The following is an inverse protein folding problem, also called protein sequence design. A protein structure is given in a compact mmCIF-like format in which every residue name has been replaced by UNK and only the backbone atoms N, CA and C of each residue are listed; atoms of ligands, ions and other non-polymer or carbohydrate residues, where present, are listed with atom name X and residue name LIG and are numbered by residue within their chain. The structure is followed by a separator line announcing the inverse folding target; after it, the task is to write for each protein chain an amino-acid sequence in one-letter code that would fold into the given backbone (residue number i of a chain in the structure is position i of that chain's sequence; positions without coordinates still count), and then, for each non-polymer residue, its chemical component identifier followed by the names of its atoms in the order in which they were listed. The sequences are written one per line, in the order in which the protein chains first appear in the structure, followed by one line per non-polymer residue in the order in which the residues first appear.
data_IF_644719776201
#
_entry.id   IF_644719776201
#
_cell.length_a   1.000
_cell.length_b   1.000
_cell.length_c   1.000
_cell.angle_alpha   90.00
_cell.angle_beta   90.00
_cell.angle_gamma   90.00
#
_symmetry.space_group_name_H-M   'P 1'
#
loop_
_entity.id
_entity.type
_entity.pdbx_description
1 polymer ?
#
# COMPACT_ATOMS: atom_id res chain seq x y z
N UNK A 1 10.67 32.32 12.12
CA UNK A 1 10.39 31.18 11.90
C UNK A 1 9.80 30.90 10.43
N UNK A 2 10.31 30.35 9.73
CA UNK A 2 9.54 29.82 8.52
C UNK A 2 8.19 29.68 8.62
N UNK A 3 7.54 30.05 7.90
CA UNK A 3 6.23 30.26 7.70
C UNK A 3 5.79 28.94 7.56
N UNK A 4 5.29 27.50 8.05
CA UNK A 4 4.56 26.44 7.38
C UNK A 4 3.91 26.71 6.62
N UNK A 5 3.87 25.97 5.58
CA UNK A 5 2.75 25.95 4.10
C UNK A 5 1.34 25.73 4.63
N UNK A 6 0.34 26.01 4.26
CA UNK A 6 -1.11 25.53 4.33
C UNK A 6 -0.87 23.46 4.03
N UNK A 7 -0.30 22.93 3.64
CA UNK A 7 0.31 21.70 2.71
C UNK A 7 0.71 21.24 4.07
N UNK A 8 1.57 21.73 4.35
CA UNK A 8 2.46 20.75 5.54
C UNK A 8 2.01 21.22 6.48
N UNK A 9 1.19 22.09 7.18
CA UNK A 9 0.16 21.84 8.23
C UNK A 9 -0.59 20.44 8.38
N UNK A 10 -1.08 20.45 6.88
CA UNK A 10 -2.55 19.63 6.68
C UNK A 10 -1.91 18.44 6.73
N UNK A 11 -0.92 17.94 6.39
CA UNK A 11 -0.33 16.73 6.29
C UNK A 11 0.55 16.75 7.57
N UNK A 12 1.14 17.22 8.67
CA UNK A 12 1.32 16.94 9.63
C UNK A 12 0.18 16.56 10.78
N UNK A 13 -0.78 17.25 10.50
CA UNK A 13 -2.27 16.96 11.39
C UNK A 13 -2.63 15.57 10.89
N UNK A 14 -2.71 15.57 9.85
CA UNK A 14 -3.15 14.09 9.25
C UNK A 14 -2.39 13.10 10.03
N UNK A 15 -0.95 13.29 9.95
CA UNK A 15 -0.28 12.47 9.97
C UNK A 15 -0.08 11.99 11.69
N UNK A 16 -0.34 13.41 12.53
CA UNK A 16 -0.74 13.52 14.27
C UNK A 16 -1.86 12.75 14.34
N UNK A 17 -3.20 12.91 13.41
CA UNK A 17 -4.26 12.13 13.93
C UNK A 17 -4.46 10.90 13.76
N UNK A 18 -3.25 10.23 12.63
CA UNK A 18 -3.73 8.98 12.39
C UNK A 18 -2.86 7.99 13.16
N UNK A 19 -2.00 8.88 13.93
CA UNK A 19 -0.68 8.25 14.99
C UNK A 19 -1.18 8.04 16.08
N UNK A 20 -1.88 9.46 16.51
CA UNK A 20 -2.94 9.04 17.94
C UNK A 20 -3.89 8.08 17.61
N UNK A 21 -4.84 7.78 16.81
CA UNK A 21 -5.81 6.97 16.32
C UNK A 21 -5.14 5.71 16.53
N UNK A 22 -4.01 5.07 15.50
CA UNK A 22 -2.88 3.84 15.55
C UNK A 22 -3.00 3.45 16.85
N UNK A 23 -1.99 4.54 17.64
CA UNK A 23 -1.48 4.29 18.64
C UNK A 23 -2.98 4.09 19.84
N UNK A 24 -3.99 4.19 20.21
CA UNK A 24 -5.44 3.94 20.64
C UNK A 24 -5.59 2.69 20.29
N UNK A 25 -5.67 2.07 18.99
CA UNK A 25 -5.43 1.13 18.25
C UNK A 25 -4.77 -0.36 19.22
N UNK A 26 -3.82 0.11 18.82
CA UNK A 26 -2.74 -0.62 19.08
C UNK A 26 -2.16 -0.49 20.49
N UNK A 27 -2.55 -0.17 21.17
CA UNK A 27 -2.32 -0.57 22.64
C UNK A 27 -3.56 -0.56 23.52
N UNK A 28 -4.96 0.19 23.13
CA UNK A 28 -6.01 -0.23 23.71
C UNK A 28 -7.06 -0.83 23.39
N UNK A 29 -7.05 -1.08 21.74
CA UNK A 29 -7.54 -1.72 20.91
C UNK A 29 -7.73 -3.60 20.94
N UNK A 30 -8.33 -4.46 20.47
CA UNK A 30 -7.88 -5.27 20.31
C UNK A 30 -7.27 -6.26 19.84
N UNK A 31 -6.57 -7.08 19.46
CA UNK A 31 -5.50 -7.45 18.87
C UNK A 31 -6.37 -7.93 17.26
N UNK A 32 -4.99 -7.32 16.27
CA UNK A 32 -5.77 -7.30 15.02
C UNK A 32 -5.85 -9.08 15.00
N UNK A 33 -6.46 -9.18 13.69
CA UNK A 33 -6.89 -10.65 13.56
C UNK A 33 -5.73 -11.31 12.99
N UNK A 34 -4.32 -10.44 12.29
CA UNK A 34 -3.11 -11.01 11.82
C UNK A 34 -1.76 -11.03 13.05
N UNK A 35 -2.20 -10.22 13.91
CA UNK A 35 -1.30 -9.89 15.27
C UNK A 35 -0.62 -11.23 15.84
N UNK A 36 -0.94 -12.40 15.78
CA UNK A 36 -0.36 -13.83 15.97
C UNK A 36 1.03 -14.01 15.35
N UNK A 37 0.20 -13.96 13.72
CA UNK A 37 1.15 -14.40 12.57
C UNK A 37 2.67 -13.38 12.69
N UNK A 38 2.01 -11.89 12.85
CA UNK A 38 3.04 -10.79 13.67
C UNK A 38 4.18 -11.22 13.95
N UNK A 39 3.46 -11.55 15.24
CA UNK A 39 4.24 -11.52 16.86
C UNK A 39 5.54 -13.33 16.51
N UNK A 40 4.21 -14.37 15.92
CA UNK A 40 5.29 -15.53 15.40
C UNK A 40 6.20 -15.21 14.31
N UNK A 41 6.20 -15.14 13.57
CA UNK A 41 7.37 -14.25 12.40
C UNK A 41 8.26 -13.23 12.68
N UNK A 42 8.06 -12.72 13.33
CA UNK A 42 9.10 -11.24 14.60
C UNK A 42 10.24 -12.28 15.35
N UNK A 43 9.37 -12.98 16.28
CA UNK A 43 10.07 -14.11 17.21
C UNK A 43 11.05 -14.76 15.88
N UNK A 44 10.64 -15.64 14.92
CA UNK A 44 11.64 -16.54 14.74
C UNK A 44 12.65 -15.38 13.90
N UNK A 45 12.07 -14.48 13.33
CA UNK A 45 13.33 -13.69 12.68
C UNK A 45 14.39 -12.95 13.68
N UNK A 46 14.02 -12.87 15.00
CA UNK A 46 14.97 -12.27 16.34
C UNK A 46 16.44 -13.58 16.74
N UNK A 47 15.47 -14.84 16.81
CA UNK A 47 16.20 -16.38 16.79
C UNK A 47 16.77 -16.94 16.00
N UNK A 48 16.53 -16.43 14.32
CA UNK A 48 16.99 -17.52 13.42
C UNK A 48 17.11 -16.45 12.28
N UNK A 49 17.22 -15.10 12.03
CA UNK A 49 17.55 -14.40 10.76
C UNK A 49 16.05 -14.31 9.76
N UNK A 50 17.10 -14.22 8.23
CA UNK A 50 16.15 -14.81 7.45
C UNK A 50 16.28 -16.24 6.96
N UNK A 51 15.40 -17.35 7.77
CA UNK A 51 15.26 -18.86 7.25
C UNK A 51 14.84 -18.57 6.53
N UNK A 52 15.26 -19.56 5.24
CA UNK A 52 14.41 -19.98 4.00
C UNK A 52 13.12 -20.64 4.38
N UNK A 53 13.25 -21.55 5.12
CA UNK A 53 12.30 -22.66 5.38
C UNK A 53 11.60 -22.37 6.66
N UNK A 54 10.62 -22.50 7.06
CA UNK A 54 9.97 -22.74 8.64
C UNK A 54 8.66 -23.95 8.15
N UNK A 55 8.74 -24.94 9.30
CA UNK A 55 7.72 -25.88 9.14
C UNK A 55 6.55 -25.44 10.47
N UNK A 56 6.59 -24.52 11.17
CA UNK A 56 6.20 -24.54 11.87
C UNK A 56 4.59 -23.57 12.11
N UNK A 57 4.54 -23.14 10.23
CA UNK A 57 3.44 -22.51 10.05
C UNK A 57 2.90 -22.88 9.13
N UNK A 58 1.43 -23.42 8.53
CA UNK A 58 1.19 -24.00 7.52
C UNK A 58 1.49 -25.23 6.99
N UNK A 59 2.11 -26.27 7.93
CA UNK A 59 2.83 -27.63 7.18
C UNK A 59 3.65 -27.46 6.67
N UNK A 60 4.87 -26.03 6.62
CA UNK A 60 5.97 -25.80 5.44
C UNK A 60 5.73 -24.30 5.16
N UNK A 61 6.71 -23.48 4.82
CA UNK A 61 6.93 -22.20 4.11
C UNK A 61 8.14 -21.43 4.00
N UNK A 62 8.27 -20.79 3.07
CA UNK A 62 8.85 -19.67 2.57
C UNK A 62 9.16 -18.66 3.29
N UNK A 63 8.56 -18.65 4.77
CA UNK A 63 8.00 -17.17 5.86
C UNK A 63 8.41 -16.29 5.54
N UNK A 64 9.87 -15.77 4.95
CA UNK A 64 9.82 -14.19 4.81
C UNK A 64 9.85 -13.86 3.53
N UNK A 65 9.69 -14.70 2.30
CA UNK A 65 9.55 -14.29 0.81
C UNK A 65 8.10 -13.88 0.81
N UNK A 66 7.14 -15.40 1.27
CA UNK A 66 5.93 -15.33 1.26
C UNK A 66 4.97 -14.38 1.98
N UNK A 67 5.74 -14.44 3.26
CA UNK A 67 4.66 -13.34 3.78
C UNK A 67 5.24 -11.42 3.86
N UNK A 68 6.84 -11.16 3.78
CA UNK A 68 7.23 -9.69 3.93
C UNK A 68 8.70 -9.79 3.62
N UNK A 69 9.62 -9.39 3.06
CA UNK A 69 11.17 -9.70 3.34
C UNK A 69 11.52 -8.46 4.06
N UNK A 70 10.63 -7.13 3.68
CA UNK A 70 11.10 -5.80 4.46
C UNK A 70 10.49 -5.72 6.12
N UNK A 71 9.21 -6.22 6.24
CA UNK A 71 8.42 -5.69 7.24
C UNK A 71 9.21 -6.53 8.71
N UNK A 72 9.43 -7.52 8.96
CA UNK A 72 10.00 -8.36 9.86
C UNK A 72 11.39 -7.75 10.40
N UNK A 73 12.74 -7.67 9.28
CA UNK A 73 13.57 -6.83 10.01
C UNK A 73 13.28 -5.52 10.69
N UNK A 74 12.41 -4.59 10.37
CA UNK A 74 12.03 -3.45 10.80
C UNK A 74 11.05 -3.89 12.39
N UNK A 75 10.38 -4.53 12.19
CA UNK A 75 9.56 -5.08 13.56
C UNK A 75 10.65 -5.58 14.21
N UNK A 76 11.90 -6.03 14.23
CA UNK A 76 12.49 -6.56 15.11
C UNK A 76 13.41 -5.68 15.46
N UNK A 77 13.38 -4.48 15.01
CA UNK A 77 14.21 -3.47 15.49
C UNK A 77 13.15 -2.43 16.50
N UNK A 78 12.25 -1.71 15.77
CA UNK A 78 11.10 -1.15 16.41
C UNK A 78 9.78 -1.83 17.00
N UNK A 79 9.58 -2.67 17.11
CA UNK A 79 8.45 -3.87 17.72
C UNK A 79 7.58 -3.53 16.53
N UNK A 80 6.44 -4.18 16.80
CA UNK A 80 5.17 -4.53 16.02
C UNK A 80 4.10 -3.12 16.30
N UNK A 81 4.33 -3.16 17.17
CA UNK A 81 3.21 -1.84 17.45
C UNK A 81 3.58 -0.57 17.30
N UNK A 82 5.01 0.31 17.44
CA UNK A 82 5.28 1.01 16.83
C UNK A 82 5.40 1.36 15.40
N UNK A 83 5.88 0.34 14.74
CA UNK A 83 5.84 0.21 13.40
C UNK A 83 4.83 0.66 12.67
N UNK A 84 3.45 -0.11 13.04
CA UNK A 84 2.35 0.25 12.73
C UNK A 84 1.71 1.74 13.19
N UNK A 85 2.25 2.31 14.10
CA UNK A 85 1.76 3.72 14.43
C UNK A 85 2.65 4.55 13.58
N UNK A 86 3.86 4.28 13.16
CA UNK A 86 4.50 5.00 12.27
C UNK A 86 4.78 4.66 10.53
N UNK A 87 3.94 3.60 10.35
CA UNK A 87 3.37 3.03 9.44
C UNK A 87 2.19 4.07 8.57
N UNK A 88 1.31 4.21 9.50
CA UNK A 88 0.03 4.39 9.77
C UNK A 88 0.07 6.04 9.66
N UNK A 89 0.76 7.08 10.42
CA UNK A 89 1.41 8.07 10.05
C UNK A 89 2.10 8.51 8.65
N UNK A 90 3.18 7.64 8.53
CA UNK A 90 3.77 7.85 7.26
C UNK A 90 2.64 8.04 5.53
N UNK A 91 1.82 6.97 5.95
CA UNK A 91 0.99 7.06 5.22
C UNK A 91 -0.13 7.78 5.44
N UNK A 92 -0.70 8.40 6.25
CA UNK A 92 -1.41 9.55 5.99
C UNK A 92 -0.76 10.59 5.93
N UNK A 93 0.83 10.86 6.16
CA UNK A 93 1.70 12.45 6.07
C UNK A 93 1.67 12.25 4.25
N UNK A 94 1.78 11.20 3.52
CA UNK A 94 2.53 11.03 2.40
C UNK A 94 1.27 11.22 1.62
N UNK A 95 0.18 10.54 1.78
CA UNK A 95 -1.36 10.80 1.23
C UNK A 95 -1.81 12.52 1.14
N UNK A 96 -1.50 12.94 2.25
CA UNK A 96 -2.49 14.46 2.38
C UNK A 96 -1.34 14.73 1.24
N UNK A 97 0.29 15.28 1.57
CA UNK A 97 0.97 15.81 0.44
C UNK A 97 0.63 15.46 -1.00
N UNK A 98 0.56 14.35 -1.31
CA UNK A 98 0.35 13.81 -2.91
C UNK A 98 -1.17 14.68 -3.16
N UNK A 99 -2.36 14.06 -2.62
CA UNK A 99 -3.65 14.83 -2.70
C UNK A 99 -3.75 16.35 -2.80
N UNK A 100 -2.86 16.82 -1.44
CA UNK A 100 -2.41 18.23 -2.11
C UNK A 100 -2.20 18.85 -2.68
N UNK A 101 -0.99 18.38 -3.35
CA UNK A 101 0.00 18.63 -4.52
C UNK A 101 -1.16 18.42 -5.93
N UNK A 102 -1.54 17.48 -5.79
CA UNK A 102 -2.64 17.20 -7.20
C UNK A 102 -3.93 18.25 -7.05
N UNK A 103 -4.23 18.11 -5.90
CA UNK A 103 -6.06 18.91 -5.90
C UNK A 103 -6.26 20.40 -5.37
N UNK A 104 -5.36 20.69 -4.63
CA UNK A 104 -4.85 21.97 -3.83
C UNK A 104 -5.12 21.40 -2.16
N UNK A 105 -5.93 22.97 -1.69
CA UNK A 105 -6.52 23.29 -0.38
C UNK A 105 -7.92 22.16 0.12
N UNK A 106 -8.69 21.91 -1.11
CA UNK A 106 -9.86 21.31 -1.00
C UNK A 106 -9.85 19.87 -0.67
N UNK A 107 -8.39 19.18 -0.95
CA UNK A 107 -7.96 17.70 -0.38
C UNK A 107 -8.04 17.64 0.61
N UNK A 108 -8.45 18.60 1.89
CA UNK A 108 -8.26 18.43 3.36
C UNK A 108 -8.93 17.36 3.84
N UNK A 109 -10.19 17.24 3.04
CA UNK A 109 -11.26 16.25 4.00
C UNK A 109 -10.98 15.10 3.57
N UNK A 110 -10.50 15.06 2.10
CA UNK A 110 -9.69 13.57 1.79
C UNK A 110 -8.84 13.13 2.75
N UNK A 111 -7.80 13.92 3.21
CA UNK A 111 -6.31 13.79 4.23
C UNK A 111 -6.67 13.52 5.64
N UNK A 112 -7.76 14.08 5.89
CA UNK A 112 -8.75 13.80 7.16
C UNK A 112 -9.63 12.34 7.27
N UNK A 113 -10.07 12.10 6.19
CA UNK A 113 -11.07 10.74 6.15
C UNK A 113 -9.91 9.78 6.00
N UNK A 114 -8.69 9.76 4.74
CA UNK A 114 -7.88 9.17 5.04
C UNK A 114 -7.01 8.50 6.67
N UNK A 115 -6.55 9.78 7.00
CA UNK A 115 -6.28 8.97 8.28
C UNK A 115 -7.03 8.66 9.41
N UNK A 116 -8.08 9.05 9.28
CA UNK A 116 -9.22 7.59 10.73
C UNK A 116 -9.42 6.71 9.91
N UNK A 117 -9.75 6.44 8.74
CA UNK A 117 -10.06 5.16 7.94
C UNK A 117 -8.77 4.30 7.92
N UNK A 118 -7.79 4.77 7.70
CA UNK A 118 -6.72 4.12 7.67
C UNK A 118 -5.74 3.83 8.73
N UNK A 119 -5.98 4.55 9.80
CA UNK A 119 -5.94 4.05 11.48
C UNK A 119 -6.54 2.54 11.55
N UNK A 120 -7.49 2.77 11.36
CA UNK A 120 -8.76 1.52 11.14
C UNK A 120 -8.06 -0.07 10.82
N UNK A 121 -6.80 0.40 10.05
CA UNK A 121 -5.67 -1.04 9.33
C UNK A 121 -5.28 -1.63 10.33
N UNK A 122 -4.74 -1.32 11.92
CA UNK A 122 -4.44 -1.58 12.51
C UNK A 122 -5.31 -2.65 13.35
N UNK A 123 -6.60 -2.87 13.49
CA UNK A 123 -7.52 -3.75 13.68
C UNK A 123 -7.39 -5.17 12.64
N UNK A 124 -7.03 -5.04 11.93
CA UNK A 124 -6.60 -6.13 11.03
C UNK A 124 -5.18 -6.91 10.92
N UNK A 125 -4.38 -5.82 11.98
CA UNK A 125 -3.14 -6.44 11.41
C UNK A 125 -2.11 -6.74 10.04
N UNK A 126 -2.82 -5.95 9.40
CA UNK A 126 -2.45 -6.07 7.76
C UNK A 126 -1.43 -5.53 7.84
N UNK A 127 0.06 -5.83 8.74
CA UNK A 127 0.71 -4.29 8.96
C UNK A 127 2.02 -4.59 7.63
N UNK A 128 2.43 -5.77 6.96
CA UNK A 128 2.81 -5.29 5.79
C UNK A 128 2.85 -5.08 4.68
N UNK A 129 0.98 -5.02 4.65
CA UNK A 129 0.25 -4.21 3.91
C UNK A 129 0.52 -2.47 3.91
N UNK A 130 0.44 -2.44 4.81
CA UNK A 130 0.28 -1.00 5.47
C UNK A 130 1.44 -0.53 5.03
N UNK A 131 2.48 -0.99 5.66
CA UNK A 131 3.83 -0.70 5.56
C UNK A 131 4.16 -0.18 3.85
N UNK A 132 3.84 -1.70 2.91
CA UNK A 132 4.05 -1.43 1.50
C UNK A 132 3.38 -0.33 1.23
N UNK A 133 2.12 0.34 1.55
CA UNK A 133 1.19 1.33 1.16
C UNK A 133 1.57 2.91 1.51
N UNK A 134 2.18 2.90 2.74
CA UNK A 134 3.37 3.91 3.25
C UNK A 134 4.15 4.15 1.52
N UNK A 135 5.02 3.39 1.98
CA UNK A 135 5.99 3.43 1.09
C UNK A 135 5.21 3.69 -0.63
N UNK A 136 4.54 3.33 -0.90
CA UNK A 136 4.00 3.37 -2.11
C UNK A 136 3.28 4.59 -2.35
N UNK A 137 3.29 5.17 -1.48
CA UNK A 137 2.66 6.75 -1.10
C UNK A 137 3.19 7.67 -0.91
N UNK A 138 4.39 6.91 -0.42
CA UNK A 138 5.61 7.82 -0.79
C UNK A 138 6.66 8.01 -2.10
N UNK A 139 6.55 6.48 -2.81
CA UNK A 139 6.91 6.59 -3.72
C UNK A 139 6.35 7.58 -4.90
N UNK A 140 4.86 8.00 -5.13
CA UNK A 140 3.94 8.50 -5.48
C UNK A 140 4.53 9.93 -5.58
N UNK A 141 4.50 10.42 -4.18
CA UNK A 141 5.10 11.95 -3.94
C UNK A 141 6.62 12.45 -4.36
N UNK A 142 7.61 11.32 -4.34
CA UNK A 142 8.69 11.61 -5.37
C UNK A 142 8.70 11.03 -6.35
N UNK A 143 7.79 10.26 -7.34
CA UNK A 143 7.66 10.96 -9.01
C UNK A 143 6.60 12.00 -9.18
N UNK A 144 5.95 12.51 -8.42
CA UNK A 144 5.73 13.72 -8.36
C UNK A 144 6.39 15.21 -8.24
N UNK A 145 7.79 14.92 -7.58
CA UNK A 145 8.99 15.67 -7.31
C UNK A 145 10.07 15.55 -8.36
N UNK A 146 9.70 14.50 -9.73
CA UNK A 146 10.90 13.95 -10.85
C UNK A 146 12.02 13.33 -10.19
N UNK A 147 11.70 12.43 -9.18
CA UNK A 147 12.82 12.13 -8.04
C UNK A 147 12.70 10.97 -8.81
N UNK A 148 13.11 10.27 -9.90
CA UNK A 148 13.14 9.00 -10.19
C UNK A 148 13.62 8.10 -9.59
N UNK A 149 14.95 8.26 -9.14
CA UNK A 149 15.62 7.17 -8.08
C UNK A 149 15.28 6.86 -7.30
N UNK A 150 14.37 8.15 -6.39
CA UNK A 150 13.73 7.83 -4.82
C UNK A 150 12.38 7.12 -5.44
N UNK A 151 11.93 7.63 -6.26
CA UNK A 151 10.61 6.25 -6.92
C UNK A 151 10.88 4.96 -7.00
N UNK A 152 12.10 4.50 -8.17
CA UNK A 152 12.77 3.37 -8.12
C UNK A 152 12.62 2.53 -7.09
N UNK A 153 13.63 3.25 -5.86
CA UNK A 153 14.08 2.64 -4.40
C UNK A 153 12.24 2.24 -3.33
N UNK A 154 11.69 3.71 -3.49
CA UNK A 154 10.81 3.09 -2.92
C UNK A 154 9.93 2.09 -3.58
N UNK A 155 9.49 2.03 -4.67
CA UNK A 155 8.85 1.01 -5.62
C UNK A 155 9.37 0.20 -4.99
N UNK A 156 10.62 -0.73 -5.29
CA UNK A 156 11.27 -1.51 -5.10
C UNK A 156 10.84 -2.21 -3.19
N UNK A 157 11.32 -1.26 -2.54
CA UNK A 157 10.85 -1.53 -1.09
C UNK A 157 9.49 -1.44 -0.71
N UNK A 158 8.10 -1.32 -1.41
CA UNK A 158 6.83 -1.29 -1.96
C UNK A 158 6.96 -2.78 -1.85
N UNK A 159 7.78 -3.68 -2.90
CA UNK A 159 6.91 -4.79 -2.99
C UNK A 159 7.65 -5.49 -2.42
N UNK A 160 9.06 -5.33 -1.77
CA UNK A 160 9.90 -6.36 -0.22
C UNK A 160 8.85 -6.02 1.01
N UNK A 161 8.46 -4.66 1.09
CA UNK A 161 6.81 -4.53 2.21
C UNK A 161 5.79 -5.74 1.84
N UNK A 162 5.22 -5.72 0.24
CA UNK A 162 3.73 -6.45 0.30
C UNK A 162 4.19 -6.39 -1.12
N UNK A 163 3.71 -7.75 -1.91
CA UNK A 163 3.30 -7.78 -3.09
C UNK A 163 1.78 -7.19 -3.71
N UNK A 164 0.81 -7.16 -2.53
CA UNK A 164 0.04 -6.50 -2.86
C UNK A 164 0.01 -5.08 -2.78
N UNK A 165 0.38 -4.46 -2.11
CA UNK A 165 0.90 -3.28 -1.98
C UNK A 165 1.69 -2.51 -3.61
N UNK A 166 2.19 -3.02 -3.84
CA UNK A 166 2.92 -3.51 -5.23
C UNK A 166 2.08 -3.35 -6.41
N UNK A 167 1.19 -4.36 -6.39
CA UNK A 167 -0.19 -4.39 -7.12
C UNK A 167 -1.25 -3.08 -6.91
N UNK A 168 -1.55 -2.25 -5.85
CA UNK A 168 -2.29 -1.24 -6.38
C UNK A 168 -1.17 -0.46 -6.76
N UNK A 169 -0.16 0.22 -6.36
CA UNK A 169 0.53 1.08 -6.89
C UNK A 169 0.74 1.13 -8.24
N UNK A 170 0.64 -0.75 -8.64
CA UNK A 170 0.74 -0.57 -10.44
C UNK A 170 -0.56 -0.36 -10.79
N UNK A 171 -1.80 -0.79 -10.37
CA UNK A 171 -2.58 -0.62 -10.76
C UNK A 171 -3.14 0.91 -10.78
N UNK A 172 -3.02 1.40 -10.13
CA UNK A 172 -2.77 3.61 -9.80
C UNK A 172 -2.35 4.17 -10.62
N UNK A 173 -0.89 3.55 -11.13
CA UNK A 173 -0.20 4.04 -12.19
C UNK A 173 -0.31 3.60 -13.63
N UNK A 174 -1.12 2.44 -13.69
CA UNK A 174 -1.52 2.12 -14.96
C UNK A 174 -2.93 2.92 -15.11
N UNK A 175 -4.12 3.13 -14.49
CA UNK A 175 -5.11 4.29 -14.72
C UNK A 175 -4.26 5.28 -15.09
N UNK A 176 -3.49 6.63 -14.39
CA UNK A 176 -2.77 7.58 -14.40
C UNK A 176 -2.17 7.50 -16.00
N UNK A 177 -1.65 6.75 -16.38
CA UNK A 177 -0.60 6.62 -17.79
C UNK A 177 -1.96 6.44 -18.75
N UNK A 178 -3.10 5.71 -18.67
CA UNK A 178 -3.81 5.45 -19.51
C UNK A 178 -4.88 6.94 -19.67
N UNK A 179 -4.89 7.96 -18.72
CA UNK A 179 -4.70 9.69 -18.86
C UNK A 179 -4.08 10.14 -19.83
N UNK A 180 -2.73 9.56 -19.45
CA UNK A 180 -1.73 10.62 -19.59
C UNK A 180 -0.73 10.35 -20.88
N UNK A 181 -1.83 9.28 -21.81
CA UNK A 181 -1.14 8.51 -22.97
C UNK A 181 -0.45 9.62 -23.94
N UNK A 182 -0.63 10.79 -24.35
CA UNK A 182 0.09 11.71 -24.67
C UNK A 182 1.05 12.44 -24.27
N UNK A 183 1.58 12.17 -23.05
CA UNK A 183 2.85 12.42 -22.78
C UNK A 183 3.87 11.05 -22.48
N UNK A 184 3.86 10.29 -23.17
CA UNK A 184 4.26 9.33 -23.21
C UNK A 184 5.91 8.78 -22.26
N UNK A 185 6.82 9.68 -22.76
CA UNK A 185 8.19 10.33 -21.83
C UNK A 185 7.94 10.35 -20.44
N UNK A 186 6.98 10.70 -19.90
CA UNK A 186 7.07 11.18 -18.72
C UNK A 186 6.13 9.66 -18.02
N UNK A 187 5.78 8.87 -18.70
CA UNK A 187 5.51 7.13 -17.95
C UNK A 187 6.66 6.15 -18.49
N UNK A 188 7.57 6.58 -19.53
CA UNK A 188 8.48 5.67 -19.60
C UNK A 188 8.81 5.09 -18.48
N UNK A 189 9.60 5.90 -17.46
CA UNK A 189 10.72 5.32 -16.73
C UNK A 189 10.24 4.92 -15.41
N UNK A 190 8.71 5.39 -15.15
CA UNK A 190 7.26 4.71 -13.85
C UNK A 190 7.43 3.03 -14.47
N UNK A 191 6.57 3.15 -15.57
CA UNK A 191 6.73 1.72 -16.53
C UNK A 191 7.63 1.14 -16.52
N UNK A 192 8.74 1.04 -16.73
CA UNK A 192 9.94 0.66 -16.83
C UNK A 192 10.25 -0.16 -15.33
N UNK A 193 10.13 0.90 -14.64
CA UNK A 193 11.01 0.51 -12.92
C UNK A 193 9.62 -0.41 -12.54
N UNK A 194 8.57 -0.36 -12.47
CA UNK A 194 7.36 -1.15 -12.28
C UNK A 194 7.68 -2.50 -13.24
N UNK A 195 7.44 -2.59 -14.51
CA UNK A 195 8.30 -3.17 -14.64
C UNK A 195 9.11 -4.92 -14.88
N UNK A 196 10.32 -4.18 -14.70
CA UNK A 196 11.59 -4.55 -13.33
C UNK A 196 11.25 -5.75 -12.38
N UNK A 197 10.38 -4.20 -11.13
CA UNK A 197 10.04 -4.85 -10.51
C UNK A 197 9.08 -5.92 -10.26
N UNK A 198 8.20 -5.43 -10.88
CA UNK A 198 7.10 -7.04 -11.42
C UNK A 198 7.63 -8.18 -11.78
N UNK A 199 8.99 -8.16 -12.95
CA UNK A 199 9.46 -9.36 -13.31
C UNK A 199 9.86 -10.21 -12.32
N UNK A 200 10.50 -9.17 -11.38
CA UNK A 200 11.41 -9.87 -10.55
C UNK A 200 10.62 -10.70 -9.29
N UNK A 201 9.21 -10.21 -8.80
CA UNK A 201 7.92 -10.72 -8.19
C UNK A 201 7.79 -11.62 -9.39
N UNK A 202 7.72 -11.92 -10.74
CA UNK A 202 7.11 -13.39 -10.73
C UNK A 202 8.19 -14.42 -10.78
N UNK A 203 9.46 -13.51 -10.97
CA UNK A 203 10.88 -14.48 -10.77
C UNK A 203 10.78 -15.44 -9.17
N UNK A 204 10.17 -14.61 -8.75
CA UNK A 204 10.52 -14.96 -6.90
C UNK A 204 9.24 -15.96 -6.58
N UNK A 205 7.86 -15.32 -6.82
CA UNK A 205 6.78 -16.57 -6.89
C UNK A 205 6.62 -17.76 -7.73
N UNK A 206 7.86 -17.59 -8.59
CA UNK A 206 7.91 -19.15 -9.35
C UNK A 206 8.86 -19.95 -8.39
N UNK A 207 9.94 -19.02 -7.46
CA UNK A 207 10.94 -20.02 -7.09
C UNK A 207 10.66 -20.31 -6.22
N UNK A 208 9.30 -20.26 -5.39
CA UNK A 208 9.04 -20.02 -4.28
C UNK A 208 7.31 -20.38 -3.93
N UNK A 209 7.08 -21.00 -4.59
CA UNK A 209 5.30 -21.07 -4.68
C UNK A 209 4.83 -21.21 -3.36
N UNK A 210 3.67 -21.14 -2.99
CA UNK A 210 2.98 -21.07 -2.03
C UNK A 210 1.94 -22.13 -2.65
N UNK A 211 1.50 -23.59 -1.84
CA UNK A 211 0.22 -24.07 -2.24
C UNK A 211 -1.00 -23.73 -1.10
N UNK A 212 -0.97 -22.35 -0.70
CA UNK A 212 -2.16 -22.04 -0.24
C UNK A 212 -3.18 -21.38 -1.45
N UNK A 213 -4.68 -21.93 -1.17
CA UNK A 213 -5.56 -21.42 -1.98
C UNK A 213 -6.50 -20.18 -1.34
N UNK A 214 -6.62 -19.17 -2.14
CA UNK A 214 -7.09 -17.89 -1.85
C UNK A 214 -8.26 -17.87 -2.88
N UNK A 215 -9.43 -18.05 -2.55
CA UNK A 215 -10.20 -18.07 -3.72
C UNK A 215 -10.86 -16.50 -3.38
N UNK A 216 -11.20 -15.93 -4.85
CA UNK A 216 -11.65 -14.53 -4.40
C UNK A 216 -13.48 -14.48 -4.57
N UNK A 217 -13.72 -14.33 -3.49
CA UNK A 217 -15.44 -14.58 -3.23
C UNK A 217 -16.13 -13.56 -4.36
N UNK A 218 -17.51 -14.26 -4.54
CA UNK A 218 -18.37 -13.35 -4.87
C UNK A 218 -18.88 -12.19 -4.80
N UNK A 219 -18.55 -12.33 -3.21
CA UNK A 219 -19.02 -11.15 -1.94
C UNK A 219 -17.94 -10.14 -2.19
N UNK A 220 -17.06 -10.58 -2.35
CA UNK A 220 -15.44 -9.38 -2.30
C UNK A 220 -15.49 -8.57 -4.08
N UNK A 221 -16.26 -9.69 -4.30
CA UNK A 221 -16.18 -8.94 -5.94
C UNK A 221 -17.33 -8.04 -6.25
N UNK A 222 -18.20 -8.63 -5.65
CA UNK A 222 -19.27 -7.45 -5.79
C UNK A 222 -18.96 -6.30 -4.86
N UNK A 223 -17.98 -6.00 -3.59
CA UNK A 223 -17.73 -5.05 -3.18
C UNK A 223 -16.90 -4.20 -3.59
N UNK A 224 -16.05 -4.83 -3.84
CA UNK A 224 -14.75 -4.06 -5.48
C UNK A 224 -15.46 -3.47 -6.08
N UNK A 225 -16.87 -4.03 -7.14
CA UNK A 225 -17.41 -3.86 -8.06
C UNK A 225 -18.34 -2.52 -7.83
N UNK A 226 -19.08 -2.60 -6.41
CA UNK A 226 -20.21 -1.29 -5.99
C UNK A 226 -18.95 -0.12 -5.56
N UNK A 227 -17.40 -0.51 -4.73
CA UNK A 227 -16.46 0.95 -4.95
C UNK A 227 -16.35 1.33 -6.08
N UNK A 228 -15.80 0.37 -7.01
CA UNK A 228 -15.49 1.05 -8.24
C UNK A 228 -16.59 1.85 -9.34
N UNK A 229 -17.99 1.57 -9.06
CA UNK A 229 -18.67 1.76 -10.14
C UNK A 229 -19.53 2.95 -9.12
N UNK A 230 -19.43 3.33 -8.08
CA UNK A 230 -19.69 4.49 -6.90
C UNK A 230 -18.56 5.52 -7.18
N UNK A 231 -17.23 4.83 -7.26
CA UNK A 231 -16.10 6.01 -7.29
C UNK A 231 -16.19 7.09 -9.33
N UNK A 232 -16.79 6.04 -9.56
CA UNK A 232 -16.43 6.56 -11.40
C UNK A 232 -17.56 7.09 -11.29
N UNK A 233 -19.16 7.49 -10.60
CA UNK A 233 -20.24 7.87 -10.73
C UNK A 233 -19.80 9.04 -10.10
N UNK A 234 -18.81 8.96 -9.10
CA UNK A 234 -18.73 10.29 -8.02
C UNK A 234 -18.09 11.15 -9.34
N UNK A 235 -16.87 10.54 -10.43
CA UNK A 235 -16.00 11.26 -10.89
C UNK A 235 -16.23 11.85 -12.38
N UNK A 236 -17.67 11.10 -12.79
CA UNK A 236 -17.79 10.65 -14.73
C UNK A 236 -17.51 12.76 -14.78
N UNK A 237 -18.31 13.64 -14.05
CA UNK A 237 -18.55 14.70 -14.81
C UNK A 237 -17.39 16.04 -13.87
N UNK A 238 -16.40 15.38 -13.16
CA UNK A 238 -15.70 16.23 -12.65
C UNK A 238 -14.02 16.19 -13.06
N UNK A 239 -13.66 17.41 -14.07
CA UNK A 239 -12.86 17.28 -15.15
C UNK A 239 -11.28 17.10 -13.91
N UNK A 240 -11.29 17.61 -13.04
CA UNK A 240 -10.14 17.87 -12.44
C UNK A 240 -9.83 16.21 -11.90
N UNK A 241 -11.12 14.93 -11.41
CA UNK A 241 -10.84 13.50 -10.96
C UNK A 241 -11.04 13.11 -12.05
N UNK A 242 -10.67 13.11 -13.65
CA UNK A 242 -10.64 12.48 -14.72
C UNK A 242 -9.81 11.10 -14.47
N UNK A 243 -8.70 11.66 -13.90
CA UNK A 243 -7.66 10.79 -13.34
C UNK A 243 -8.02 9.36 -12.75
N UNK A 244 -8.69 9.49 -11.33
CA UNK A 244 -9.48 8.67 -10.93
C UNK A 244 -10.32 7.45 -11.54
N UNK A 245 -11.02 8.29 -12.61
CA UNK A 245 -11.83 7.32 -13.76
C UNK A 245 -11.39 6.04 -13.69
N UNK A 246 -10.30 5.98 -14.39
CA UNK A 246 -9.18 5.29 -15.43
C UNK A 246 -8.69 4.51 -13.89
N UNK A 247 -8.42 4.91 -13.01
CA UNK A 247 -7.97 4.15 -12.16
C UNK A 247 -9.49 2.89 -11.54
N UNK A 248 -10.47 3.26 -11.85
CA UNK A 248 -11.28 2.98 -10.51
C UNK A 248 -12.08 1.81 -11.98
N UNK A 249 -11.52 2.10 -13.50
CA UNK A 249 -11.85 1.17 -14.27
C UNK A 249 -10.92 0.22 -14.50
N UNK A 250 -9.57 0.61 -14.23
CA UNK A 250 -8.31 -0.61 -14.16
C UNK A 250 -8.48 -1.53 -12.91
N UNK A 251 -8.94 -0.88 -12.20
CA UNK A 251 -9.00 -1.76 -10.56
C UNK A 251 -10.07 -2.62 -10.77
N UNK A 252 -11.14 -2.52 -11.34
CA UNK A 252 -12.56 -2.99 -12.04
C UNK A 252 -11.56 -4.62 -12.68
N UNK A 253 -11.03 -4.13 -13.79
CA UNK A 253 -10.79 -5.19 -14.42
C UNK A 253 -9.95 -6.44 -13.92
N UNK A 254 -8.86 -5.78 -13.13
CA UNK A 254 -8.04 -6.57 -12.48
C UNK A 254 -8.75 -7.57 -11.22
N UNK A 255 -9.74 -7.05 -10.62
CA UNK A 255 -10.47 -7.98 -9.86
C UNK A 255 -11.75 -8.88 -10.51
N UNK A 256 -12.21 -8.34 -12.01
CA UNK A 256 -12.75 -9.08 -12.46
C UNK A 256 -11.59 -10.45 -13.20
N UNK A 257 -10.62 -10.21 -13.69
CA UNK A 257 -8.98 -11.45 -13.80
C UNK A 257 -9.24 -11.86 -12.81
N UNK A 258 -8.94 -11.56 -11.36
CA UNK A 258 -8.34 -12.27 -9.84
C UNK A 258 -9.96 -12.93 -9.71
N UNK A 259 -10.73 -12.97 -10.34
CA UNK A 259 -12.29 -13.53 -9.93
C UNK A 259 -12.42 -14.79 -11.28
N UNK A 260 -11.75 -14.71 -12.23
CA UNK A 260 -12.04 -15.74 -13.39
C UNK A 260 -10.56 -16.57 -13.28
N UNK A 261 -9.24 -16.04 -12.82
CA UNK A 261 -7.92 -16.87 -13.20
C UNK A 261 -8.33 -17.59 -11.83
N UNK A 262 -8.26 -19.17 -11.89
CA UNK A 262 -7.71 -20.03 -10.67
C UNK A 262 -7.04 -19.18 -9.96
N UNK A 263 -7.30 -19.48 -8.32
CA UNK A 263 -6.27 -19.23 -7.19
C UNK A 263 -6.27 -19.82 -6.25
#
# INVERSE_FOLDING_TARGET
MPRTTPLAREALFSAAAAAALAAAFAWLGPPGSDLAAHAYQRTVFLQHGFALWNNFWYAGRYSFITYSVLYYPLAALLGIKLLAVATIATAALAFAVVIGREWGPTARWSSRTFAVVWAGIVLSAAFPFALGIALALLALWALQARAHGRFACLAALTLAASPLAFLLLTLLLIGIALDRWAEWRRIVVPSLVMGVAGLAEVVLWRAFPDDGRYPFSAAELAAAATFCILGAVLTWRVESARRLRFVFVVYMAACLGAFIVPS
#
